data_IF_089738557408
#
_entry.id   IF_089738557408
#
_cell.length_a   1.000
_cell.length_b   1.000
_cell.length_c   1.000
_cell.angle_alpha   90.00
_cell.angle_beta   90.00
_cell.angle_gamma   90.00
#
_symmetry.space_group_name_H-M   'P 1'
#
loop_
_entity.id
_entity.type
_entity.pdbx_description
1 polymer ?
#
# COMPACT_ATOMS: atom_id res chain seq x y z
N UNK A 1 -0.27 13.11 15.33
CA UNK A 1 -1.15 12.90 15.61
C UNK A 1 -2.18 14.07 14.92
N UNK A 2 -1.87 15.53 16.47
CA UNK A 2 -2.97 16.50 16.22
C UNK A 2 -3.35 17.37 14.83
N UNK A 3 -1.60 17.03 14.13
CA UNK A 3 -1.89 18.16 12.46
C UNK A 3 -2.21 16.96 12.06
N UNK A 4 -2.13 15.63 11.89
CA UNK A 4 -2.78 15.32 10.93
C UNK A 4 -4.24 14.94 11.22
N UNK A 5 -4.87 15.30 12.30
CA UNK A 5 -6.38 15.55 12.25
C UNK A 5 -7.03 16.92 12.18
N UNK A 6 -6.24 18.04 12.39
CA UNK A 6 -6.02 19.02 11.29
C UNK A 6 -6.48 19.35 10.39
N UNK A 7 -5.35 19.14 9.58
CA UNK A 7 -5.10 18.78 8.09
C UNK A 7 -6.46 17.75 7.42
N UNK A 8 -7.27 16.59 8.21
CA UNK A 8 -8.36 15.62 7.34
C UNK A 8 -9.14 16.56 7.93
N UNK A 9 -9.53 17.40 9.20
CA UNK A 9 -10.75 18.22 8.75
C UNK A 9 -10.87 19.71 8.04
N UNK A 10 -9.54 19.67 8.03
CA UNK A 10 -9.49 21.26 7.21
C UNK A 10 -9.70 20.23 5.49
N UNK A 11 -9.69 19.14 5.48
CA UNK A 11 -10.09 18.80 3.77
C UNK A 11 -11.33 17.57 3.60
N UNK A 12 -11.60 18.10 4.96
CA UNK A 12 -13.27 17.20 4.42
C UNK A 12 -12.85 15.44 4.59
N UNK A 13 -11.55 14.95 5.28
CA UNK A 13 -11.85 13.59 5.11
C UNK A 13 -12.18 13.55 6.55
N UNK A 14 -13.29 13.01 6.61
CA UNK A 14 -14.17 12.43 7.97
C UNK A 14 -14.92 11.16 8.11
N UNK A 15 -14.85 10.62 6.78
CA UNK A 15 -15.74 9.07 6.64
C UNK A 15 -15.04 8.30 5.48
N UNK A 16 -14.50 7.31 6.13
CA UNK A 16 -13.56 6.00 5.39
C UNK A 16 -14.10 4.76 5.95
N UNK A 17 -13.97 3.40 5.04
CA UNK A 17 -15.01 2.56 4.86
C UNK A 17 -13.73 1.71 6.00
N UNK A 18 -12.29 1.86 5.49
CA UNK A 18 -10.90 0.92 6.15
C UNK A 18 -9.98 2.09 6.72
N UNK A 19 -9.76 1.98 7.83
CA UNK A 19 -8.10 2.44 7.91
C UNK A 19 -6.78 0.91 7.92
N UNK A 20 -6.40 1.01 6.79
CA UNK A 20 -5.47 0.02 7.18
C UNK A 20 -3.61 0.35 6.97
N UNK A 21 -3.15 -0.42 8.16
CA UNK A 21 -1.80 0.03 8.32
C UNK A 21 -1.29 -1.58 8.47
N UNK A 22 0.15 -1.45 7.03
CA UNK A 22 0.94 -3.08 7.09
C UNK A 22 1.98 -3.19 7.38
N UNK A 23 1.79 -2.93 9.32
CA UNK A 23 2.61 -3.08 9.90
C UNK A 23 3.90 -2.04 10.48
N UNK A 24 4.85 -2.25 11.26
CA UNK A 24 6.01 -1.53 11.98
C UNK A 24 5.03 -0.24 12.53
N UNK A 25 3.96 -0.66 13.35
CA UNK A 25 3.53 0.74 14.54
C UNK A 25 4.30 0.96 15.40
N UNK A 26 5.52 0.15 15.85
CA UNK A 26 6.27 0.77 16.57
C UNK A 26 7.77 0.20 16.67
N UNK A 27 8.81 0.59 17.04
CA UNK A 27 10.20 0.34 16.86
C UNK A 27 10.41 -0.82 17.66
N UNK A 28 11.85 -1.87 17.37
CA UNK A 28 12.48 -2.75 18.46
C UNK A 28 11.73 -3.28 19.25
N UNK A 29 10.71 -3.83 18.80
CA UNK A 29 9.69 -4.52 19.88
C UNK A 29 9.28 -3.74 21.01
N UNK A 30 9.29 -2.28 21.25
CA UNK A 30 8.88 -1.54 22.27
C UNK A 30 7.29 -1.78 23.03
N UNK A 31 7.24 -2.73 23.45
CA UNK A 31 5.60 -2.56 24.08
C UNK A 31 4.51 -1.07 24.50
N UNK A 32 5.62 -0.32 25.19
CA UNK A 32 4.83 0.93 25.33
C UNK A 32 5.02 1.90 23.94
N UNK A 33 5.87 1.68 23.17
CA UNK A 33 5.42 2.56 21.28
C UNK A 33 4.11 1.51 20.80
N UNK A 34 4.24 0.35 20.79
CA UNK A 34 3.39 -0.13 20.07
C UNK A 34 2.14 0.15 20.80
N UNK A 35 1.82 -0.34 21.96
CA UNK A 35 0.36 0.41 23.01
C UNK A 35 0.16 1.67 22.66
N UNK A 36 1.25 3.36 22.28
CA UNK A 36 0.92 4.57 22.34
C UNK A 36 0.54 4.59 20.64
N UNK A 37 1.43 3.80 19.60
CA UNK A 37 1.22 3.80 18.13
C UNK A 37 -0.43 3.25 17.90
N UNK A 38 -0.56 1.86 18.57
CA UNK A 38 -1.85 1.41 18.09
C UNK A 38 -3.11 2.32 18.69
N UNK A 39 -3.15 3.02 19.83
CA UNK A 39 -4.26 3.79 20.29
C UNK A 39 -4.35 4.76 19.71
N UNK A 40 -2.90 5.34 18.63
CA UNK A 40 -3.36 6.70 17.75
C UNK A 40 -3.48 6.32 16.35
N UNK A 41 -3.63 4.72 16.35
CA UNK A 41 -4.43 4.50 15.11
C UNK A 41 -6.00 3.93 15.46
N UNK A 42 -6.44 3.68 16.66
CA UNK A 42 -7.88 3.46 16.71
C UNK A 42 -8.47 5.13 17.07
N UNK A 43 -8.13 6.01 17.48
CA UNK A 43 -8.23 7.37 17.71
C UNK A 43 -8.04 7.92 16.11
N UNK A 44 -7.26 7.42 15.30
CA UNK A 44 -7.43 8.00 14.18
C UNK A 44 -8.35 7.53 13.32
N UNK A 45 -8.79 6.14 13.26
CA UNK A 45 -10.00 5.51 12.73
C UNK A 45 -11.20 5.91 13.41
N UNK A 46 -11.16 6.27 15.00
CA UNK A 46 -12.65 7.35 14.93
C UNK A 46 -13.40 8.24 14.38
N UNK A 47 -11.54 9.30 14.07
CA UNK A 47 -12.06 10.46 13.82
C UNK A 47 -11.96 10.97 12.26
N UNK A 48 -11.93 9.22 11.37
CA UNK A 48 -12.16 9.47 10.48
C UNK A 48 -13.53 7.89 10.08
N UNK A 49 -14.50 7.80 11.40
CA UNK A 49 -15.32 6.96 11.22
C UNK A 49 -15.25 5.88 11.25
N UNK A 50 -14.53 5.17 11.08
CA UNK A 50 -13.86 4.01 10.15
C UNK A 50 -14.25 3.00 10.77
N UNK A 51 -15.46 2.31 10.15
CA UNK A 51 -16.11 0.88 11.00
C UNK A 51 -14.66 -0.19 11.22
N UNK A 52 -13.42 -0.30 10.30
CA UNK A 52 -12.58 -1.15 10.86
C UNK A 52 -11.57 -0.08 10.46
N UNK A 53 -10.50 -0.74 11.44
CA UNK A 53 -9.55 -0.79 11.66
C UNK A 53 -8.78 -2.22 11.61
N UNK A 54 -7.67 -2.39 10.16
CA UNK A 54 -6.93 -3.73 10.07
C UNK A 54 -5.52 -3.16 9.80
N UNK A 55 -4.61 -4.48 10.70
CA UNK A 55 -3.06 -3.97 10.53
C UNK A 55 -2.26 -5.30 10.15
N UNK A 56 -1.55 -5.64 9.57
CA UNK A 56 -0.54 -6.51 9.55
C UNK A 56 1.07 -6.43 10.32
N UNK A 57 0.96 -7.61 11.12
CA UNK A 57 2.35 -7.77 11.85
C UNK A 57 3.67 -7.30 11.16
N UNK A 58 4.20 -6.19 11.58
CA UNK A 58 5.38 -5.97 11.07
C UNK A 58 6.78 -6.13 11.92
N UNK A 59 7.98 -6.50 11.50
CA UNK A 59 9.12 -7.10 11.45
C UNK A 59 9.65 -6.21 13.03
N UNK A 60 8.94 -4.79 13.42
CA UNK A 60 9.54 -4.18 14.79
C UNK A 60 8.47 -4.34 15.12
N UNK A 61 7.01 -4.96 15.52
CA UNK A 61 6.25 -4.99 16.78
C UNK A 61 6.58 -6.56 17.24
N UNK A 62 7.80 -7.49 16.71
CA UNK A 62 8.02 -8.76 17.65
C UNK A 62 9.68 -8.78 17.37
N UNK A 63 10.23 -9.55 18.23
CA UNK A 63 11.31 -9.76 18.43
C UNK A 63 11.87 -10.71 17.16
N UNK A 64 12.16 -9.86 16.41
CA UNK A 64 12.95 -10.26 14.99
C UNK A 64 14.71 -11.04 14.83
N UNK A 65 15.59 -10.06 15.92
CA UNK A 65 16.28 -10.40 15.91
C UNK A 65 17.07 -10.24 17.93
N UNK A 66 16.76 -11.51 18.06
CA UNK A 66 16.71 -12.02 19.68
C UNK A 66 18.65 -12.06 19.77
N UNK A 67 19.12 -10.89 20.82
CA UNK A 67 20.51 -11.13 21.58
C UNK A 67 20.76 -12.51 21.56
N UNK A 68 22.01 -12.80 21.50
CA UNK A 68 22.66 -14.45 22.23
C UNK A 68 22.19 -14.85 23.25
N UNK A 69 22.43 -14.08 23.65
CA UNK A 69 22.32 -14.07 25.93
C UNK A 69 20.79 -14.56 26.22
N UNK A 70 19.43 -13.91 25.07
CA UNK A 70 18.14 -14.12 25.36
C UNK A 70 17.98 -16.07 24.89
N UNK A 71 18.95 -16.50 24.35
CA UNK A 71 18.80 -17.46 23.77
C UNK A 71 19.30 -18.58 24.84
N UNK A 72 19.58 -18.08 26.00
CA UNK A 72 20.01 -19.17 27.13
C UNK A 72 19.46 -19.88 27.69
N UNK A 73 18.70 -21.00 28.21
CA UNK A 73 17.36 -21.59 29.07
C UNK A 73 17.94 -20.98 30.17
N UNK A 74 16.25 -20.56 30.68
CA UNK A 74 16.33 -20.23 32.01
C UNK A 74 16.47 -18.88 32.43
N UNK A 75 16.56 -17.93 31.31
CA UNK A 75 16.54 -16.27 31.06
C UNK A 75 14.72 -16.09 30.96
N UNK A 76 13.67 -16.87 30.49
CA UNK A 76 12.34 -16.60 30.31
C UNK A 76 11.60 -16.15 31.20
N UNK A 77 11.88 -15.90 32.47
CA UNK A 77 11.29 -15.52 33.68
C UNK A 77 11.26 -14.11 33.87
N UNK A 78 12.56 -13.18 32.94
CA UNK A 78 12.68 -11.57 33.04
C UNK A 78 12.57 -10.80 31.87
N UNK A 79 11.54 -11.26 30.98
CA UNK A 79 11.55 -10.72 29.79
C UNK A 79 9.92 -10.87 29.20
N UNK A 80 9.50 -9.86 29.39
CA UNK A 80 8.05 -9.64 28.42
C UNK A 80 8.26 -9.34 27.18
N UNK A 81 7.51 -10.57 26.83
CA UNK A 81 7.39 -11.21 24.98
C UNK A 81 6.20 -9.91 24.44
N UNK A 82 6.88 -9.49 23.32
CA UNK A 82 6.11 -8.09 22.83
C UNK A 82 5.21 -8.95 21.75
N UNK A 83 5.64 -10.59 21.27
CA UNK A 83 4.81 -11.53 20.68
C UNK A 83 3.14 -11.60 21.63
N UNK A 84 3.41 -12.34 23.12
CA UNK A 84 2.50 -12.00 24.36
C UNK A 84 1.88 -10.90 24.19
N UNK A 85 2.44 -9.87 24.14
CA UNK A 85 1.69 -8.40 24.06
C UNK A 85 0.39 -8.33 22.84
N UNK A 86 1.16 -8.46 21.95
CA UNK A 86 0.53 -8.56 20.78
C UNK A 86 -0.68 -9.51 20.99
N UNK A 87 -0.47 -10.51 21.06
CA UNK A 87 -1.54 -11.65 21.36
C UNK A 87 -2.99 -11.22 22.28
N UNK A 88 -2.46 -10.72 23.29
CA UNK A 88 -3.54 -10.13 24.18
C UNK A 88 -3.65 -8.67 24.02
N UNK A 89 -3.18 -8.10 22.89
CA UNK A 89 -4.01 -6.19 22.66
C UNK A 89 -5.18 -6.68 22.59
N UNK A 90 -6.86 -6.17 22.67
CA UNK A 90 -7.72 -6.05 22.19
C UNK A 90 -7.64 -5.65 20.93
N UNK A 91 -8.51 -6.15 19.74
CA UNK A 91 -8.56 -6.02 18.26
C UNK A 91 -7.63 -5.59 17.56
N UNK A 92 -6.30 -6.04 17.90
CA UNK A 92 -5.47 -6.10 16.88
C UNK A 92 -5.34 -8.17 16.61
N UNK A 93 -4.90 -8.19 15.01
CA UNK A 93 -4.61 -6.78 14.25
C UNK A 93 -5.75 -6.67 13.44
N UNK A 94 -7.37 -7.02 13.83
CA UNK A 94 -8.36 -6.44 13.46
C UNK A 94 -9.43 -7.00 14.48
N UNK A 95 -10.45 -6.38 14.46
CA UNK A 95 -11.94 -6.62 15.44
C UNK A 95 -12.32 -7.80 14.25
N UNK A 96 -12.22 -8.84 14.72
CA UNK A 96 -12.90 -10.04 14.17
C UNK A 96 -14.15 -10.61 14.57
N UNK A 97 -15.14 -11.16 13.93
CA UNK A 97 -16.30 -11.51 14.03
C UNK A 97 -16.52 -12.66 15.37
N UNK A 98 -15.27 -13.58 14.86
CA UNK A 98 -15.04 -14.37 16.15
C UNK A 98 -13.88 -14.30 17.13
N UNK A 99 -13.75 -14.61 17.97
CA UNK A 99 -12.75 -14.74 18.90
C UNK A 99 -11.72 -15.90 18.71
N UNK A 100 -12.25 -16.90 18.11
CA UNK A 100 -10.90 -18.11 17.30
C UNK A 100 -10.33 -17.38 15.62
N UNK A 101 -10.76 -16.59 14.90
CA UNK A 101 -10.06 -16.03 14.12
C UNK A 101 -9.14 -15.04 14.55
N UNK A 102 -8.64 -14.87 15.65
CA UNK A 102 -7.02 -14.42 16.50
C UNK A 102 -6.31 -15.02 16.21
N UNK A 103 -6.25 -16.30 16.98
CA UNK A 103 -5.65 -17.62 16.37
C UNK A 103 -5.06 -18.09 15.57
N UNK A 104 -6.54 -18.20 14.76
CA UNK A 104 -6.26 -18.70 13.39
C UNK A 104 -4.82 -17.52 12.46
N UNK A 105 -4.92 -16.45 13.09
CA UNK A 105 -4.02 -15.34 12.34
C UNK A 105 -2.49 -15.56 12.95
N UNK A 106 -2.41 -15.17 14.16
CA UNK A 106 -1.40 -16.30 15.10
C UNK A 106 -0.58 -17.79 14.72
N UNK A 107 -1.66 -18.52 14.47
CA UNK A 107 -1.12 -20.05 14.03
C UNK A 107 -1.28 -20.38 12.99
N UNK A 108 -1.88 -19.70 12.06
CA UNK A 108 -1.74 -19.89 10.53
C UNK A 108 -0.14 -19.09 9.70
N UNK A 109 -0.69 -17.84 10.18
CA UNK A 109 0.17 -16.46 9.65
C UNK A 109 -0.82 -15.73 8.66
N UNK A 110 -2.12 -16.08 8.57
CA UNK A 110 -2.94 -15.19 8.05
C UNK A 110 -4.39 -15.45 8.44
N UNK A 111 -5.24 -14.35 8.06
CA UNK A 111 -6.70 -14.43 8.55
C UNK A 111 -7.89 -13.79 7.38
N UNK A 112 -8.59 -13.78 7.08
CA UNK A 112 -9.52 -12.64 6.34
C UNK A 112 -10.44 -12.00 7.40
N UNK A 113 -10.72 -10.83 6.92
CA UNK A 113 -11.95 -10.05 7.19
C UNK A 113 -12.84 -9.83 6.41
N UNK A 114 -13.63 -9.88 6.04
CA UNK A 114 -15.00 -9.99 5.29
C UNK A 114 -16.09 -8.96 5.87
N UNK A 115 -16.04 -7.94 5.09
CA UNK A 115 -17.17 -7.30 5.30
C UNK A 115 -18.33 -7.34 3.74
N UNK A 116 -19.26 -6.78 3.57
CA UNK A 116 -20.90 -6.70 2.41
C UNK A 116 -20.08 -6.90 1.46
N UNK A 117 -19.60 -5.96 1.20
CA UNK A 117 -19.20 -6.27 -0.53
C UNK A 117 -17.77 -6.01 -0.50
N UNK A 118 -16.57 -6.06 0.36
CA UNK A 118 -15.04 -6.20 0.41
C UNK A 118 -14.23 -7.48 0.78
N UNK A 119 -12.97 -7.39 1.19
CA UNK A 119 -12.60 -8.69 1.80
C UNK A 119 -10.91 -8.32 1.90
N UNK A 120 -10.60 -8.22 3.12
CA UNK A 120 -8.86 -8.04 3.21
C UNK A 120 -8.47 -9.67 4.04
N UNK A 121 -7.45 -9.85 3.16
CA UNK A 121 -7.03 -11.14 3.53
C UNK A 121 -5.15 -10.77 3.92
N UNK A 122 -5.46 -10.48 5.55
CA UNK A 122 -4.18 -9.99 6.37
C UNK A 122 -3.57 -11.42 6.48
N UNK A 123 -1.76 -11.30 6.06
CA UNK A 123 -0.69 -11.82 6.21
C UNK A 123 0.04 -11.53 7.19
N UNK A 124 0.69 -12.58 8.14
CA UNK A 124 1.42 -12.56 8.95
C UNK A 124 2.74 -12.37 8.63
N UNK A 125 3.66 -11.93 7.49
CA UNK A 125 5.01 -12.04 7.02
C UNK A 125 5.98 -12.09 7.84
N UNK A 126 5.74 -11.94 9.42
CA UNK A 126 6.69 -12.22 10.29
C UNK A 126 6.20 -12.98 11.38
N UNK A 127 5.43 -14.37 10.61
CA UNK A 127 4.68 -15.22 11.68
C UNK A 127 6.23 -16.26 11.87
N UNK A 128 7.09 -16.21 10.81
CA UNK A 128 8.49 -16.95 11.46
C UNK A 128 9.83 -16.65 11.68
N UNK A 129 9.66 -15.17 11.97
CA UNK A 129 10.71 -14.42 12.54
C UNK A 129 11.39 -14.59 13.45
N UNK A 130 10.62 -15.37 14.53
CA UNK A 130 11.51 -15.96 15.98
C UNK A 130 11.58 -17.73 15.69
N UNK A 131 11.95 -17.94 14.52
CA UNK A 131 12.38 -19.28 13.82
C UNK A 131 14.10 -18.94 13.97
N UNK A 132 15.13 -19.83 13.89
CA UNK A 132 16.56 -20.02 14.13
C UNK A 132 16.79 -19.87 12.71
N UNK A 133 16.22 -19.71 11.67
CA UNK A 133 16.30 -19.77 9.99
C UNK A 133 17.21 -18.24 9.51
N UNK A 134 18.35 -18.80 9.08
CA UNK A 134 19.15 -17.56 8.16
C UNK A 134 18.26 -16.56 7.32
N UNK A 135 18.40 -15.35 7.64
CA UNK A 135 17.60 -14.61 7.00
C UNK A 135 16.24 -14.17 7.03
N UNK A 136 15.83 -15.17 7.78
CA UNK A 136 14.04 -15.09 8.21
C UNK A 136 13.55 -13.88 8.62
N UNK A 137 14.21 -13.67 9.63
CA UNK A 137 13.93 -12.05 9.73
C UNK A 137 14.07 -10.70 9.22
N UNK A 138 14.66 -11.09 8.36
CA UNK A 138 14.52 -9.63 7.00
C UNK A 138 13.68 -10.21 6.08
N UNK A 139 13.72 -10.96 5.46
CA UNK A 139 12.25 -11.21 4.50
C UNK A 139 11.16 -11.83 4.67
N UNK A 140 10.84 -12.21 5.99
CA UNK A 140 9.54 -13.05 6.23
C UNK A 140 9.03 -14.06 5.42
N UNK A 141 8.02 -14.37 5.09
CA UNK A 141 7.54 -15.63 4.56
C UNK A 141 6.08 -15.23 4.83
N UNK A 142 5.31 -16.47 3.47
CA UNK A 142 3.91 -17.07 3.66
C UNK A 142 4.51 -18.45 3.66
N UNK A 143 3.71 -19.08 4.55
CA UNK A 143 4.07 -20.22 5.06
C UNK A 143 3.64 -21.40 3.74
N UNK A 144 3.66 -22.72 3.73
CA UNK A 144 3.68 -23.28 2.38
C UNK A 144 2.24 -23.69 2.80
N UNK A 145 2.11 -24.46 3.88
CA UNK A 145 0.72 -25.32 4.00
C UNK A 145 -0.56 -23.82 4.20
N UNK A 146 -0.29 -22.73 4.57
CA UNK A 146 -1.25 -21.47 4.45
C UNK A 146 -1.24 -21.06 2.84
N UNK A 147 -0.44 -21.57 1.75
CA UNK A 147 -0.23 -21.31 0.34
C UNK A 147 -1.35 -21.98 0.23
N UNK A 148 -0.83 -23.34 0.12
CA UNK A 148 -1.71 -24.81 -0.27
C UNK A 148 -3.66 -24.43 0.48
N UNK A 149 -3.97 -23.86 1.47
CA UNK A 149 -5.02 -23.46 1.72
C UNK A 149 -5.87 -22.47 0.82
N UNK A 150 -4.37 -21.86 0.87
CA UNK A 150 -4.78 -20.18 0.26
C UNK A 150 -5.80 -20.53 -1.27
N UNK A 151 -4.49 -21.48 -1.68
CA UNK A 151 -4.78 -21.91 -2.85
C UNK A 151 -6.38 -22.54 -3.10
N UNK A 152 -6.62 -22.95 -2.21
CA UNK A 152 -7.91 -24.19 -2.28
C UNK A 152 -9.07 -23.40 -1.90
N UNK A 153 -9.34 -22.56 -1.32
CA UNK A 153 -10.13 -21.62 -0.55
C UNK A 153 -10.43 -19.98 -0.97
N UNK A 154 -9.30 -19.40 -1.92
CA UNK A 154 -9.16 -18.01 -1.38
C UNK A 154 -10.42 -17.63 -2.75
N UNK A 155 -10.40 -18.39 -3.56
CA UNK A 155 -11.16 -17.99 -5.16
C UNK A 155 -13.34 -18.21 -4.69
N UNK A 156 -13.13 -18.71 -3.78
CA UNK A 156 -14.42 -19.58 -3.22
C UNK A 156 -15.23 -17.91 -2.09
N UNK A 157 -13.96 -17.80 -1.24
CA UNK A 157 -14.26 -16.74 -0.25
C UNK A 157 -14.40 -15.54 -0.68
N UNK A 158 -13.60 -15.11 -1.80
CA UNK A 158 -13.86 -13.61 -2.36
C UNK A 158 -14.24 -13.46 -3.57
N UNK A 159 -14.99 -14.60 -4.13
CA UNK A 159 -15.86 -14.29 -5.14
C UNK A 159 -16.82 -13.72 -5.42
N UNK A 160 -18.09 -13.58 -4.33
CA UNK A 160 -18.85 -12.58 -4.11
C UNK A 160 -18.34 -11.17 -3.46
N UNK A 161 -16.92 -10.57 -4.00
CA UNK A 161 -16.64 -9.55 -3.22
C UNK A 161 -16.23 -8.60 -4.01
N UNK A 162 -16.64 -7.18 -4.18
CA UNK A 162 -15.92 -6.34 -5.15
C UNK A 162 -14.60 -6.01 -5.07
N UNK A 163 -14.28 -5.78 -3.97
CA UNK A 163 -13.04 -5.10 -2.95
C UNK A 163 -12.06 -6.27 -2.58
N UNK A 164 -10.92 -6.13 -3.11
CA UNK A 164 -10.70 -7.37 -2.88
C UNK A 164 -9.00 -6.91 -2.14
N UNK A 165 -8.43 -7.34 -1.08
CA UNK A 165 -7.27 -6.72 -0.69
C UNK A 165 -6.48 -7.33 -0.02
N UNK A 166 -4.87 -7.63 -0.13
CA UNK A 166 -4.25 -7.93 0.69
C UNK A 166 -3.33 -6.92 1.57
N UNK A 167 -3.37 -7.50 3.08
CA UNK A 167 -2.41 -6.77 3.78
C UNK A 167 -1.16 -7.07 4.14
N UNK A 168 -0.03 -6.69 3.99
CA UNK A 168 1.27 -7.74 4.43
C UNK A 168 2.73 -6.89 4.68
N UNK A 169 3.05 -7.04 5.90
CA UNK A 169 3.93 -6.01 5.87
C UNK A 169 5.22 -6.30 5.06
N UNK A 170 6.06 -7.64 4.71
CA UNK A 170 7.39 -7.38 3.67
C UNK A 170 6.66 -7.87 2.28
N UNK A 171 7.50 -7.20 0.90
CA UNK A 171 7.24 -6.98 -0.43
C UNK A 171 7.27 -8.65 -0.63
N UNK A 172 5.65 -8.69 -1.19
CA UNK A 172 5.62 -9.83 -2.06
C UNK A 172 6.86 -9.93 -2.94
N UNK A 173 7.22 -9.50 -3.98
CA UNK A 173 7.93 -9.31 -5.39
C UNK A 173 9.25 -8.30 -5.02
N UNK A 174 10.89 -8.15 -5.80
CA UNK A 174 11.84 -7.52 -5.47
C UNK A 174 10.96 -5.81 -5.36
N UNK A 175 11.39 -5.39 -4.36
CA UNK A 175 10.84 -3.75 -4.48
C UNK A 175 12.43 -3.11 -4.56
N UNK A 176 12.57 -2.49 -5.77
CA UNK A 176 13.71 -1.72 -5.92
C UNK A 176 13.65 -0.49 -6.44
N UNK A 177 14.30 0.50 -6.53
CA UNK A 177 14.12 1.68 -6.76
C UNK A 177 15.89 2.28 -7.35
N UNK A 178 15.76 2.48 -8.88
CA UNK A 178 17.52 2.68 -9.15
C UNK A 178 18.12 4.20 -8.77
N UNK A 179 18.89 3.92 -8.06
CA UNK A 179 20.18 4.27 -7.29
C UNK A 179 19.47 4.89 -5.47
N UNK A 180 18.87 3.95 -5.27
CA UNK A 180 18.16 4.04 -3.87
C UNK A 180 18.91 2.31 -2.89
N UNK A 181 18.83 2.44 -2.00
CA UNK A 181 19.04 1.07 -1.09
C UNK A 181 18.23 0.83 -0.48
N UNK A 182 17.13 0.46 -0.56
CA UNK A 182 16.08 -0.11 -0.30
C UNK A 182 16.53 -1.24 0.85
N UNK A 183 17.80 -1.84 0.67
CA UNK A 183 17.97 -3.31 1.11
C UNK A 183 17.12 -4.20 0.82
N UNK A 184 17.28 -5.33 1.51
CA UNK A 184 16.51 -6.57 1.79
C UNK A 184 15.73 -7.33 0.18
N UNK A 185 16.20 -8.44 0.52
CA UNK A 185 15.22 -9.72 -0.44
C UNK A 185 13.80 -9.34 0.03
N UNK A 186 12.88 -10.11 -1.39
CA UNK A 186 11.15 -9.98 -1.09
C UNK A 186 11.14 -10.69 -0.15
N UNK A 187 9.70 -11.47 0.19
CA UNK A 187 9.15 -12.09 1.33
C UNK A 187 9.80 -13.83 0.24
N UNK A 188 10.02 -15.11 1.33
CA UNK A 188 9.67 -16.03 1.15
C UNK A 188 7.97 -16.45 0.20
N UNK A 189 8.29 -17.41 -0.77
CA UNK A 189 6.95 -17.89 -1.43
C UNK A 189 6.16 -16.46 -2.05
N UNK A 190 7.11 -15.51 -2.04
CA UNK A 190 6.45 -13.75 -2.63
C UNK A 190 5.06 -14.44 -3.81
N UNK A 191 6.38 -14.83 -5.17
CA UNK A 191 5.71 -15.25 -6.00
C UNK A 191 4.89 -15.88 -6.34
N UNK A 192 4.93 -17.23 -5.42
CA UNK A 192 4.14 -18.15 -5.72
C UNK A 192 2.81 -17.63 -4.60
N UNK A 193 2.72 -16.94 -3.75
CA UNK A 193 1.44 -16.33 -3.25
C UNK A 193 0.83 -15.25 -4.20
N UNK A 194 1.73 -14.42 -5.36
CA UNK A 194 0.77 -13.59 -6.26
C UNK A 194 0.11 -14.30 -6.93
N UNK A 195 0.84 -15.34 -7.65
CA UNK A 195 0.18 -16.59 -8.49
C UNK A 195 -1.29 -16.96 -7.96
N UNK A 196 -1.21 -17.13 -6.54
CA UNK A 196 -2.53 -17.64 -5.83
C UNK A 196 -3.24 -16.59 -6.24
N UNK A 197 -3.21 -14.98 -5.80
CA UNK A 197 -4.09 -14.23 -5.87
C UNK A 197 -4.77 -14.32 -7.43
N UNK A 198 -3.16 -14.56 -8.58
CA UNK A 198 -3.62 -14.70 -9.85
C UNK A 198 -4.53 -15.42 -10.24
N UNK A 199 -4.67 -17.06 -10.11
CA UNK A 199 -5.33 -18.08 -9.92
C UNK A 199 -6.79 -17.86 -9.93
N UNK A 200 -7.15 -17.23 -9.08
CA UNK A 200 -8.44 -16.86 -8.48
C UNK A 200 -9.18 -16.31 -9.66
N UNK A 201 -8.68 -15.65 -10.75
CA UNK A 201 -9.07 -14.59 -11.76
C UNK A 201 -10.04 -13.64 -11.23
N UNK A 202 -9.22 -13.27 -10.12
CA UNK A 202 -10.07 -11.97 -9.39
C UNK A 202 -9.46 -10.97 -9.49
N UNK A 203 -10.14 -9.55 -9.57
CA UNK A 203 -8.70 -8.33 -9.21
C UNK A 203 -8.37 -8.37 -7.73
N UNK A 204 -7.02 -8.21 -7.70
CA UNK A 204 -6.47 -7.90 -5.90
C UNK A 204 -5.63 -6.86 -5.90
N UNK A 205 -5.89 -6.02 -5.06
CA UNK A 205 -4.74 -4.87 -4.29
C UNK A 205 -3.82 -5.58 -3.22
N UNK A 206 -2.69 -5.40 -3.47
CA UNK A 206 -1.81 -6.03 -2.33
C UNK A 206 -1.15 -4.87 -1.81
N UNK A 207 -0.93 -4.33 -0.49
CA UNK A 207 -0.87 -3.39 0.11
C UNK A 207 0.57 -3.96 1.04
N UNK A 208 1.52 -3.34 1.33
CA UNK A 208 2.53 -3.84 1.71
C UNK A 208 3.56 -2.31 2.14
N UNK A 209 4.38 -2.87 3.11
CA UNK A 209 5.30 -1.76 4.00
C UNK A 209 6.56 -2.03 3.84
N UNK A 210 7.22 -2.00 4.95
CA UNK A 210 8.51 -2.51 4.91
C UNK A 210 9.54 -1.72 4.53
N UNK A 211 9.61 -1.42 3.17
CA UNK A 211 10.21 -0.78 2.56
C UNK A 211 10.77 0.84 2.93
N UNK A 212 9.65 1.37 3.45
CA UNK A 212 9.81 3.03 3.33
C UNK A 212 9.57 3.93 2.26
N UNK A 213 9.16 2.92 1.18
CA UNK A 213 9.20 3.61 -0.41
C UNK A 213 8.35 3.20 -0.77
N UNK A 214 7.44 4.35 -1.71
CA UNK A 214 6.44 3.89 -2.29
C UNK A 214 6.18 3.25 -3.43
N UNK A 215 5.65 2.51 -4.52
CA UNK A 215 5.15 2.70 -5.23
C UNK A 215 3.98 1.85 -5.54
N UNK A 216 3.08 1.97 -6.97
CA UNK A 216 2.29 1.90 -7.76
C UNK A 216 2.47 0.63 -8.66
N UNK A 217 2.53 -0.54 -8.77
CA UNK A 217 2.93 -1.51 -10.21
C UNK A 217 1.86 -2.35 -10.00
N UNK A 218 1.48 -3.19 -11.29
CA UNK A 218 1.10 -4.24 -11.66
C UNK A 218 2.23 -5.40 -11.92
N UNK A 219 2.65 -6.69 -11.30
CA UNK A 219 3.34 -7.47 -11.48
C UNK A 219 2.45 -8.91 -11.40
N UNK A 220 3.02 -9.65 -13.18
CA UNK A 220 2.54 -10.87 -13.42
C UNK A 220 2.14 -10.30 -14.95
N UNK A 221 1.85 -11.83 -15.81
CA UNK A 221 1.33 -11.88 -17.20
C UNK A 221 0.14 -11.80 -17.59
N UNK A 222 -0.97 -11.85 -16.93
CA UNK A 222 -2.30 -11.93 -16.99
C UNK A 222 -2.82 -10.62 -16.66
N UNK A 223 -4.28 -10.69 -17.44
CA UNK A 223 -5.31 -9.58 -17.23
C UNK A 223 -5.64 -9.51 -15.86
N UNK A 224 -5.47 -10.27 -15.08
CA UNK A 224 -5.70 -10.72 -13.67
C UNK A 224 -4.41 -11.02 -12.70
N UNK A 225 -3.67 -10.77 -13.19
CA UNK A 225 -2.21 -9.87 -12.26
C UNK A 225 -2.57 -9.29 -11.20
N UNK A 226 -2.14 -9.37 -10.00
CA UNK A 226 -2.42 -8.39 -9.08
C UNK A 226 -2.13 -6.86 -8.76
N UNK A 227 -2.45 -5.98 -8.68
CA UNK A 227 -1.93 -4.41 -8.47
C UNK A 227 -1.25 -4.22 -7.15
N UNK A 228 -0.05 -3.93 -6.80
CA UNK A 228 0.41 -4.10 -5.47
C UNK A 228 0.82 -2.38 -5.33
N UNK A 229 0.41 -2.22 -4.23
CA UNK A 229 0.93 -0.53 -3.40
C UNK A 229 2.47 -0.68 -2.56
N UNK A 230 3.06 -0.71 -2.60
CA UNK A 230 4.15 -0.05 -1.35
C UNK A 230 4.07 0.86 -0.90
N UNK A 231 3.66 0.89 0.49
CA UNK A 231 3.12 2.49 1.31
C UNK A 231 4.47 2.84 1.75
N UNK A 232 4.56 4.09 1.84
CA UNK A 232 6.13 5.17 1.84
C UNK A 232 5.37 5.18 3.44
N UNK A 233 6.62 5.20 4.24
CA UNK A 233 6.07 5.17 6.06
C UNK A 233 5.61 6.71 6.33
N UNK A 234 4.58 6.01 7.42
CA UNK A 234 3.68 7.59 8.09
C UNK A 234 4.77 8.08 8.96
N UNK A 235 5.58 7.83 9.76
CA UNK A 235 6.90 8.66 10.34
C UNK A 235 8.04 7.88 10.73
N UNK A 236 8.87 7.52 9.48
CA UNK A 236 10.06 6.63 10.04
C UNK A 236 11.05 7.61 9.30
N UNK A 237 12.43 7.67 10.85
CA UNK A 237 13.32 7.96 10.94
C UNK A 237 14.29 7.85 9.27
N UNK A 238 13.91 8.28 7.85
CA UNK A 238 14.45 7.78 6.75
C UNK A 238 15.54 8.79 6.62
N UNK A 239 16.33 7.92 6.40
CA UNK A 239 18.18 8.34 5.79
C UNK A 239 18.88 8.01 4.62
N UNK A 240 19.98 8.64 4.40
CA UNK A 240 20.56 8.14 3.06
C UNK A 240 19.73 8.68 1.95
N UNK A 241 19.94 7.81 0.84
CA UNK A 241 19.53 7.52 -0.56
C UNK A 241 17.76 7.57 -0.37
N UNK A 242 17.04 6.80 0.47
CA UNK A 242 16.03 7.01 0.83
C UNK A 242 14.95 8.45 0.86
N UNK A 243 15.92 8.81 1.97
CA UNK A 243 15.48 10.24 2.53
C UNK A 243 15.58 11.51 1.32
N UNK A 244 16.66 11.29 0.41
CA UNK A 244 16.57 12.05 -0.62
C UNK A 244 15.87 12.19 -1.70
N UNK A 245 14.90 10.89 -1.58
CA UNK A 245 13.77 10.56 -2.57
C UNK A 245 12.07 9.97 -2.23
N UNK A 246 12.49 10.47 -1.35
CA UNK A 246 11.03 9.92 -0.63
C UNK A 246 11.06 10.75 0.86
N UNK A 247 9.57 10.98 1.43
CA UNK A 247 8.87 11.75 2.51
C UNK A 247 8.62 10.38 3.08
N UNK A 248 8.09 11.14 5.08
CA UNK A 248 6.79 10.26 5.32
C UNK A 248 5.75 10.69 4.91
N UNK A 249 4.65 9.83 4.35
CA UNK A 249 3.20 9.47 3.70
C UNK A 249 2.18 8.89 4.43
N UNK A 250 1.09 10.23 3.93
CA UNK A 250 0.19 8.72 4.36
C UNK A 250 -0.83 9.08 3.11
N UNK A 251 -2.05 8.12 2.75
CA UNK A 251 -2.63 8.04 1.80
C UNK A 251 -4.27 7.73 2.01
N UNK A 252 -5.37 8.37 1.44
CA UNK A 252 -6.54 8.16 1.23
C UNK A 252 -6.75 7.97 -0.13
N UNK A 253 -7.43 6.57 -0.19
CA UNK A 253 -8.21 5.74 -1.58
C UNK A 253 -8.91 5.52 -1.76
N UNK A 254 -9.57 6.31 -2.78
CA UNK A 254 -11.05 6.11 -3.39
C UNK A 254 -11.13 4.36 -4.70
N UNK A 255 -12.18 3.95 -3.76
CA UNK A 255 -12.25 2.76 -4.74
C UNK A 255 -13.55 2.42 -5.66
N UNK A 256 -13.31 2.33 -6.54
CA UNK A 256 -14.60 2.02 -7.30
C UNK A 256 -14.25 0.66 -8.53
N UNK A 257 -15.71 0.60 -9.37
CA UNK A 257 -15.17 -0.59 -10.33
C UNK A 257 -15.91 0.22 -11.61
N UNK A 258 -15.08 -0.01 -12.61
CA UNK A 258 -15.29 0.07 -13.90
C UNK A 258 -16.13 -1.34 -14.82
N UNK A 259 -16.59 -1.36 -16.20
CA UNK A 259 -16.79 -2.80 -16.50
C UNK A 259 -15.20 -2.80 -17.86
N UNK A 260 -15.22 -3.62 -18.02
CA UNK A 260 -14.31 -3.93 -19.05
C UNK A 260 -15.15 -4.56 -20.42
N UNK A 261 -14.55 -4.88 -21.60
CA UNK A 261 -14.67 -5.15 -22.90
C UNK A 261 -16.25 -6.15 -22.49
N UNK A 262 -15.67 -7.78 -21.67
CA UNK A 262 -17.03 -7.96 -21.77
C UNK A 262 -17.97 -8.07 -20.85
N UNK A 263 -17.94 -6.88 -19.98
CA UNK A 263 -18.86 -6.10 -19.15
C UNK A 263 -18.33 -6.85 -17.83
N UNK A 264 -17.51 -7.46 -17.70
CA UNK A 264 -17.07 -8.08 -15.72
C UNK A 264 -16.45 -6.61 -15.02
N UNK A 265 -16.84 -6.63 -13.74
CA UNK A 265 -16.79 -5.45 -12.98
C UNK A 265 -15.07 -5.57 -12.58
N UNK A 266 -14.09 -4.44 -12.95
CA UNK A 266 -12.94 -4.56 -12.86
C UNK A 266 -12.52 -2.97 -11.34
N UNK A 267 -11.51 -4.02 -10.93
CA UNK A 267 -11.20 -2.71 -9.69
C UNK A 267 -10.32 -1.25 -10.35
N UNK A 268 -11.02 -0.21 -9.90
CA UNK A 268 -10.33 1.07 -10.22
C UNK A 268 -9.71 2.11 -8.96
N UNK A 269 -8.88 2.56 -8.86
CA UNK A 269 -8.90 3.44 -7.38
C UNK A 269 -7.94 4.83 -8.28
N UNK A 270 -8.34 5.59 -7.43
CA UNK A 270 -7.86 7.14 -7.18
C UNK A 270 -6.73 7.04 -5.99
N UNK A 271 -5.54 7.85 -5.34
CA UNK A 271 -5.02 7.87 -4.41
C UNK A 271 -4.85 9.12 -4.15
N UNK A 272 -5.37 10.15 -2.95
CA UNK A 272 -4.73 11.39 -2.56
C UNK A 272 -3.49 11.14 -1.83
N UNK A 273 -2.12 11.65 -2.27
CA UNK A 273 -1.16 11.48 -1.41
C UNK A 273 -0.66 12.28 -0.81
N UNK A 274 -0.20 12.56 0.71
CA UNK A 274 0.14 13.43 1.58
C UNK A 274 2.03 13.18 1.70
N UNK A 275 2.40 13.98 2.02
CA UNK A 275 3.74 13.90 2.84
C UNK A 275 3.92 15.02 3.71
N UNK A 276 4.68 14.51 5.06
CA UNK A 276 5.22 15.52 6.08
C UNK A 276 6.36 16.14 5.72
N UNK A 277 6.16 17.88 5.55
CA UNK A 277 7.26 18.45 5.33
C UNK A 277 8.17 18.98 6.65
N UNK A 278 7.60 18.27 6.97
CA UNK A 278 8.24 18.88 8.66
C UNK A 278 7.82 19.80 9.15
N UNK A 279 6.74 20.30 9.18
CA UNK A 279 5.55 21.64 10.09
C UNK A 279 4.20 21.06 9.65
N UNK A 280 4.21 20.60 8.54
CA UNK A 280 2.14 20.11 8.19
C UNK A 280 2.32 18.72 7.09
N UNK A 281 1.18 19.20 6.94
CA UNK A 281 1.06 17.58 6.03
C UNK A 281 0.41 18.32 4.93
N UNK A 282 1.51 17.80 3.37
CA UNK A 282 0.82 18.69 1.78
C UNK A 282 0.54 17.53 0.87
N UNK A 283 0.09 18.26 0.26
CA UNK A 283 -0.17 16.74 -1.22
C UNK A 283 1.07 16.81 -2.04
N UNK A 284 1.63 15.70 -2.13
CA UNK A 284 2.95 15.38 -2.82
C UNK A 284 2.05 15.81 -4.33
N UNK A 285 3.39 17.06 -4.65
CA UNK A 285 3.60 17.50 -6.22
C UNK A 285 4.94 17.10 -6.73
N UNK A 286 5.86 16.50 -5.88
CA UNK A 286 7.11 16.13 -6.91
C UNK A 286 7.47 14.58 -6.63
N UNK A 287 8.59 14.17 -7.57
CA UNK A 287 8.81 12.77 -7.28
C UNK A 287 9.53 12.34 -6.01
N UNK A 288 10.33 13.67 -5.44
CA UNK A 288 10.98 13.57 -4.27
C UNK A 288 10.01 13.19 -3.17
N UNK A 289 8.90 13.26 -3.25
CA UNK A 289 8.30 13.44 -2.26
C UNK A 289 7.10 12.15 -1.70
N UNK A 290 7.68 11.18 -2.72
CA UNK A 290 6.30 10.14 -2.81
C UNK A 290 5.56 10.04 -3.49
N UNK A 291 4.57 9.09 -3.64
CA UNK A 291 3.74 8.80 -4.48
C UNK A 291 2.87 10.05 -5.33
N UNK A 292 3.08 10.52 -6.28
CA UNK A 292 2.06 11.29 -6.86
C UNK A 292 0.54 11.16 -6.53
N UNK A 293 0.51 12.65 -5.69
CA UNK A 293 -0.81 13.09 -5.75
C UNK A 293 -1.94 13.10 -6.83
N UNK A 294 -2.94 12.52 -6.58
CA UNK A 294 -4.19 11.93 -7.68
C UNK A 294 -2.91 10.96 -8.49
N UNK A 295 -2.44 10.25 -8.61
CA UNK A 295 -2.22 8.65 -8.97
C UNK A 295 -3.61 7.87 -9.29
N UNK A 296 -2.93 6.76 -9.89
CA UNK A 296 -4.14 5.66 -10.09
C UNK A 296 -4.02 4.38 -10.68
N UNK A 297 -5.16 4.02 -10.65
CA UNK A 297 -5.07 2.43 -11.82
C UNK A 297 -6.62 2.23 -11.84
N UNK A 298 -7.00 1.78 -13.18
CA UNK A 298 -7.97 1.13 -13.69
C UNK A 298 -7.60 -0.22 -14.32
N UNK A 299 -8.18 -1.32 -13.73
CA UNK A 299 -7.99 -2.59 -14.34
C UNK A 299 -9.11 -2.84 -15.61
N UNK A 300 -9.98 -2.21 -15.91
CA UNK A 300 -10.82 -2.53 -16.73
C UNK A 300 -10.19 -2.27 -18.20
N UNK A 301 -8.92 -1.23 -18.67
CA UNK A 301 -8.64 -0.64 -19.16
C UNK A 301 -6.96 -1.18 -19.29
N UNK A 302 -6.15 -1.78 -20.50
CA UNK A 302 -5.13 -1.80 -20.33
C UNK A 302 -4.76 0.07 -21.18
N UNK A 303 -3.90 0.89 -20.17
CA UNK A 303 -3.80 1.77 -21.31
C UNK A 303 -2.80 2.08 -21.64
N UNK A 304 -2.85 2.30 -23.24
CA UNK A 304 -2.02 2.60 -24.51
C UNK A 304 -1.36 4.35 -24.10
N UNK A 305 -0.56 4.62 -23.52
CA UNK A 305 0.18 5.86 -23.13
C UNK A 305 -0.04 6.78 -24.75
N UNK A 306 1.10 5.98 -25.61
CA UNK A 306 0.71 6.94 -26.81
C UNK A 306 -0.32 7.48 -27.36
N UNK A 307 -1.33 6.72 -27.18
CA UNK A 307 -2.49 7.11 -27.87
C UNK A 307 -3.00 7.76 -27.02
N UNK A 308 -2.80 7.91 -25.11
CA UNK A 308 -3.33 8.95 -24.71
C UNK A 308 -2.78 10.50 -24.64
N UNK A 309 -1.47 10.51 -24.88
CA UNK A 309 -0.41 11.60 -25.28
C UNK A 309 -1.50 12.12 -26.55
N UNK A 310 -1.35 11.45 -27.62
CA UNK A 310 -2.21 12.01 -28.76
C UNK A 310 -3.78 12.45 -28.55
N UNK A 311 -4.46 11.90 -27.71
CA UNK A 311 -5.93 12.50 -27.10
C UNK A 311 -5.34 14.17 -26.47
N UNK A 312 -4.64 13.51 -25.55
CA UNK A 312 -4.26 15.08 -24.78
C UNK A 312 -3.84 16.27 -25.53
N UNK A 313 -3.08 16.09 -26.79
CA UNK A 313 -2.48 17.04 -27.56
C UNK A 313 -3.64 18.01 -28.67
N UNK A 314 -4.58 16.46 -29.08
CA UNK A 314 -5.96 17.17 -29.88
C UNK A 314 -6.98 17.82 -28.91
N UNK A 315 -6.91 16.88 -27.42
CA UNK A 315 -8.08 18.25 -26.62
C UNK A 315 -7.64 19.76 -26.58
N UNK A 316 -6.27 19.95 -26.46
CA UNK A 316 -5.75 21.28 -26.47
C UNK A 316 -6.51 22.29 -27.52
N UNK A 317 -7.17 23.65 -26.67
CA UNK A 317 -7.48 24.18 -28.11
C UNK A 317 -6.19 24.84 -28.62
N UNK A 318 -6.90 25.09 -29.96
CA UNK A 318 -6.19 25.55 -31.12
C UNK A 318 -5.70 27.02 -30.89
N UNK A 319 -7.17 27.47 -30.76
CA UNK A 319 -7.04 28.75 -30.40
C UNK A 319 -6.95 29.64 -28.90
N UNK A 320 -6.32 28.64 -28.09
CA UNK A 320 -5.95 28.96 -26.82
C UNK A 320 -4.55 28.93 -26.37
N UNK A 321 -3.86 29.51 -25.83
CA UNK A 321 -2.41 29.37 -25.44
C UNK A 321 -1.79 28.36 -25.23
N UNK A 322 -2.84 27.55 -23.98
CA UNK A 322 -2.62 26.30 -23.31
C UNK A 322 -4.20 26.04 -23.01
N UNK A 323 -3.53 24.92 -22.04
CA UNK A 323 -4.71 24.23 -21.00
C UNK A 323 -4.36 23.97 -19.75
N UNK A 324 -5.25 24.12 -18.75
CA UNK A 324 -4.89 23.67 -17.24
C UNK A 324 -4.73 21.52 -17.40
N UNK A 325 -3.92 21.59 -16.51
CA UNK A 325 -3.95 19.89 -16.12
C UNK A 325 -5.79 19.09 -15.65
N UNK A 326 -6.25 20.18 -15.10
CA UNK A 326 -7.59 20.09 -14.00
C UNK A 326 -8.71 19.57 -15.52
N UNK A 327 -8.61 20.50 -16.69
CA UNK A 327 -9.39 20.77 -17.56
C UNK A 327 -9.14 19.93 -18.22
N UNK A 328 -7.88 19.23 -18.86
CA UNK A 328 -7.97 18.25 -19.46
C UNK A 328 -8.44 16.58 -18.74
N UNK A 329 -8.24 16.36 -17.23
CA UNK A 329 -8.48 15.38 -16.56
C UNK A 329 -10.46 15.45 -16.75
N UNK A 330 -10.78 16.09 -16.71
CA UNK A 330 -12.21 16.21 -16.78
C UNK A 330 -13.02 16.34 -17.79
N UNK A 331 -11.97 16.33 -19.21
CA UNK A 331 -12.58 15.68 -20.46
C UNK A 331 -12.16 14.18 -20.68
N UNK A 332 -10.49 13.98 -20.59
CA UNK A 332 -10.17 12.55 -20.45
C UNK A 332 -10.18 11.75 -19.12
N UNK A 333 -10.86 11.13 -19.11
CA UNK A 333 -11.33 10.09 -18.02
C UNK A 333 -9.96 9.66 -17.19
N UNK A 334 -9.19 8.77 -18.29
CA UNK A 334 -8.34 8.69 -18.06
C UNK A 334 -6.77 8.62 -17.19
N UNK A 335 -6.82 10.34 -17.33
CA UNK A 335 -5.60 10.72 -16.50
C UNK A 335 -6.09 11.00 -15.29
N UNK A 336 -7.24 10.45 -14.82
CA UNK A 336 -7.50 10.41 -13.08
C UNK A 336 -6.74 9.18 -13.18
N UNK A 337 -6.42 7.94 -13.41
CA UNK A 337 -5.97 6.44 -13.28
C UNK A 337 -4.41 6.18 -13.51
N UNK A 338 -3.41 7.35 -13.82
CA UNK A 338 -2.40 7.21 -13.97
C UNK A 338 -1.85 6.52 -12.70
N UNK A 339 -0.85 5.51 -12.92
CA UNK A 339 0.43 4.67 -12.11
C UNK A 339 1.39 5.99 -12.41
N UNK A 340 2.24 6.11 -11.34
CA UNK A 340 4.15 6.51 -11.34
C UNK A 340 4.63 6.01 -12.70
N UNK A 341 4.44 5.07 -12.92
CA UNK A 341 5.05 5.27 -14.72
C UNK A 341 4.21 4.91 -15.47
N UNK A 342 3.03 5.27 -15.48
CA UNK A 342 2.31 5.73 -17.03
C UNK A 342 2.48 7.91 -16.88
N UNK A 343 2.66 8.05 -15.91
CA UNK A 343 3.01 9.27 -15.80
C UNK A 343 4.23 10.28 -16.71
N UNK A 344 5.20 9.04 -15.81
CA UNK A 344 6.76 9.44 -16.64
C UNK A 344 6.76 8.71 -18.01
N UNK A 345 5.74 7.56 -18.37
CA UNK A 345 5.96 7.92 -19.93
C UNK A 345 4.78 8.38 -20.85
N UNK A 346 4.25 9.23 -20.31
CA UNK A 346 3.04 10.00 -21.17
C UNK A 346 3.95 11.42 -20.74
N UNK A 347 5.00 11.54 -19.84
CA UNK A 347 5.65 13.05 -20.24
C UNK A 347 6.69 12.79 -21.09
N UNK A 348 6.95 11.53 -21.36
CA UNK A 348 8.08 11.70 -22.45
C UNK A 348 7.23 11.09 -24.24
N UNK A 349 5.65 11.23 -24.22
CA UNK A 349 4.97 11.01 -25.34
C UNK A 349 4.75 12.46 -25.57
N UNK A 350 4.62 13.08 -24.39
CA UNK A 350 3.97 14.43 -24.57
C UNK A 350 5.17 15.33 -25.79
N UNK A 351 6.35 15.14 -25.11
CA UNK A 351 7.21 15.41 -25.65
C UNK A 351 7.69 15.26 -27.26
N UNK A 352 7.73 14.27 -27.49
CA UNK A 352 7.46 13.91 -28.97
C UNK A 352 6.92 14.42 -29.93
N UNK A 353 5.76 14.76 -28.96
CA UNK A 353 4.51 15.12 -29.95
C UNK A 353 4.32 17.25 -29.70
N UNK A 354 5.84 17.70 -29.16
CA UNK A 354 6.64 18.83 -28.85
C UNK A 354 5.01 19.81 -27.95
N UNK A 355 4.14 18.61 -27.31
CA UNK A 355 3.87 19.02 -25.91
C UNK A 355 4.40 19.74 -25.00
N UNK A 356 4.39 20.79 -24.36
CA UNK A 356 5.13 21.51 -23.23
C UNK A 356 4.48 21.90 -22.15
N UNK A 357 5.07 21.45 -20.89
CA UNK A 357 4.49 21.56 -19.78
C UNK A 357 5.24 22.92 -19.01
N UNK A 358 4.42 23.57 -18.58
CA UNK A 358 4.65 24.55 -17.69
C UNK A 358 4.93 24.34 -16.41
N UNK A 359 6.02 23.39 -15.95
CA UNK A 359 6.28 22.89 -14.54
C UNK A 359 8.00 22.60 -14.21
N UNK A 360 8.37 22.88 -13.14
CA UNK A 360 9.47 22.53 -12.70
C UNK A 360 9.81 20.94 -13.24
N UNK A 361 10.91 20.22 -13.67
CA UNK A 361 11.22 19.30 -13.57
C UNK A 361 11.10 17.82 -13.14
N UNK A 362 10.84 18.07 -11.97
CA UNK A 362 10.23 17.13 -11.18
C UNK A 362 8.68 17.18 -10.68
N UNK A 363 8.32 17.95 -11.37
CA UNK A 363 6.81 17.92 -10.42
C UNK A 363 6.05 16.33 -11.52
N UNK A 364 5.40 15.93 -10.65
CA UNK A 364 4.44 14.79 -11.21
C UNK A 364 3.73 14.77 -12.21
N UNK A 365 2.88 16.10 -12.28
CA UNK A 365 1.92 16.74 -13.19
C UNK A 365 2.22 17.97 -14.03
N UNK A 366 1.73 18.70 -14.54
CA UNK A 366 2.29 19.95 -15.83
C UNK A 366 1.17 20.70 -15.06
N UNK A 367 0.71 21.68 -14.70
CA UNK A 367 0.12 23.20 -14.19
C UNK A 367 -1.01 22.78 -15.29
N UNK A 368 -0.34 23.28 -16.40
CA UNK A 368 -0.37 24.01 -17.51
C UNK A 368 0.00 23.17 -19.01
N UNK A 369 -0.64 22.97 -20.10
CA UNK A 369 0.37 22.38 -20.92
C UNK A 369 -0.45 23.09 -22.63
N UNK A 370 0.55 23.60 -23.25
CA UNK A 370 0.70 24.06 -24.56
C UNK A 370 1.77 23.34 -26.02
N UNK A 371 0.88 23.64 -27.08
CA UNK A 371 1.63 23.25 -28.27
C UNK A 371 2.17 23.59 -28.55
#
# INVERSE_FOLDING_TARGET
MERLHAFLKSNEFNDVDLVLCPGDITTRACIDSFSSGWSKLNELAQALNAKHLVASTGNHEIISRSADINKTPGNVELHVDPQEHLLCTKNYPAVFAHSHQRWVYWGRGYETLVGDNWIVLIINSCHFHTTQLANEFERGRVGQSALEEMKSSLGNIAMNKVFRFVLIHHPPNNHEEPGVELGREPMFNGIDFLRVLEDTGLDWLVIHGHKHFQRLIRVGDSDRSPMIFGAGSFGAGLKGTVAAKTKNQFYIVDFDVSKDAVGDERLKASFNSFYWDLTEWKPVVNETQGLPNFCGFDLSKKLDVPQLAVLVRDTIPKDAPWCTWLELKQQIDALNYLTPGDIKSLKIALGKLKVKGLTELQHWFPEQLSL
#
